data_IF_119312813143
#
_entry.id   IF_119312813143
#
_cell.length_a   1.000
_cell.length_b   1.000
_cell.length_c   1.000
_cell.angle_alpha   90.00
_cell.angle_beta   90.00
_cell.angle_gamma   90.00
#
_symmetry.space_group_name_H-M   'P 1'
#
loop_
_entity.id
_entity.type
_entity.pdbx_description
1 polymer ?
#
# COMPACT_ATOMS: atom_id res chain seq x y z
N UNK A 1 17.16 19.81 -7.08
CA UNK A 1 17.65 18.66 -7.24
C UNK A 1 17.20 18.02 -8.42
N UNK A 2 18.03 17.84 -9.43
CA UNK A 2 17.70 17.19 -10.96
C UNK A 2 17.58 15.62 -10.32
N UNK A 3 16.44 15.28 -10.99
CA UNK A 3 16.36 13.66 -10.49
C UNK A 3 16.89 12.96 -11.75
N UNK A 4 18.10 12.11 -11.01
CA UNK A 4 18.60 11.13 -12.18
C UNK A 4 17.51 10.48 -13.19
N UNK A 5 17.94 10.35 -14.14
CA UNK A 5 16.71 9.46 -15.11
C UNK A 5 17.29 7.60 -14.61
N UNK A 6 16.05 7.24 -14.02
CA UNK A 6 16.47 5.70 -13.73
C UNK A 6 16.66 4.93 -14.41
N UNK A 7 17.63 4.28 -13.95
CA UNK A 7 18.43 3.02 -14.64
C UNK A 7 17.35 1.74 -15.38
N UNK A 8 18.26 1.00 -15.85
CA UNK A 8 16.95 0.07 -16.61
C UNK A 8 17.15 -1.28 -14.86
N UNK A 9 18.52 -1.19 -13.87
CA UNK A 9 18.51 -1.98 -13.27
C UNK A 9 17.50 -1.62 -12.33
N UNK A 10 17.09 0.07 -11.69
CA UNK A 10 16.04 0.31 -11.11
C UNK A 10 14.69 -0.33 -10.96
N UNK A 11 14.32 0.31 -12.38
CA UNK A 11 13.18 -0.67 -12.98
C UNK A 11 13.02 -2.29 -12.29
N UNK A 12 14.04 -2.64 -12.78
CA UNK A 12 14.03 -4.01 -12.95
C UNK A 12 13.59 -4.41 -11.48
N UNK A 13 14.31 -3.59 -10.62
CA UNK A 13 14.16 -3.99 -9.07
C UNK A 13 13.14 -3.27 -8.43
N UNK A 14 12.06 -2.15 -9.07
CA UNK A 14 11.02 -2.00 -8.83
C UNK A 14 10.00 -2.89 -9.05
N UNK A 15 9.90 -3.15 -10.67
CA UNK A 15 8.96 -4.82 -10.48
C UNK A 15 9.16 -5.94 -9.85
N UNK A 16 10.63 -6.11 -9.08
CA UNK A 16 10.85 -7.07 -8.54
C UNK A 16 9.90 -7.02 -6.99
N UNK A 17 9.70 -5.52 -6.44
CA UNK A 17 9.28 -5.17 -5.27
C UNK A 17 7.51 -5.22 -5.10
N UNK A 18 7.46 -4.46 -6.59
CA UNK A 18 5.76 -4.70 -6.47
C UNK A 18 5.39 -5.92 -7.09
N UNK A 19 5.96 -6.99 -7.56
CA UNK A 19 5.16 -8.04 -8.20
C UNK A 19 6.14 -9.53 -7.31
N UNK A 20 6.28 -9.01 -6.11
CA UNK A 20 7.41 -10.06 -5.69
C UNK A 20 7.87 -11.39 -6.35
N UNK A 21 8.58 -11.00 -7.41
CA UNK A 21 9.51 -12.15 -8.13
C UNK A 21 10.83 -11.58 -7.95
N UNK A 22 12.05 -11.88 -8.18
CA UNK A 22 13.53 -11.57 -7.82
C UNK A 22 14.51 -10.73 -8.86
N UNK A 23 15.09 -9.91 -8.65
CA UNK A 23 15.19 -9.25 -9.71
C UNK A 23 16.48 -10.10 -11.09
N UNK A 24 16.60 -11.06 -10.73
CA UNK A 24 17.93 -11.80 -11.11
C UNK A 24 16.69 -12.73 -12.09
N UNK A 25 15.64 -13.41 -11.80
CA UNK A 25 14.56 -13.90 -12.56
C UNK A 25 14.08 -13.00 -13.33
N UNK A 26 13.30 -11.75 -13.45
CA UNK A 26 13.21 -10.90 -14.15
C UNK A 26 14.28 -10.83 -15.41
N UNK A 27 15.77 -10.85 -14.94
CA UNK A 27 16.40 -10.47 -16.15
C UNK A 27 16.69 -11.74 -17.02
N UNK A 28 16.71 -12.78 -16.55
CA UNK A 28 16.84 -14.06 -17.15
C UNK A 28 15.55 -14.39 -17.74
N UNK A 29 14.35 -13.85 -17.82
CA UNK A 29 13.34 -14.08 -18.45
C UNK A 29 13.05 -13.23 -19.70
N UNK A 30 14.08 -12.13 -19.02
CA UNK A 30 14.47 -11.01 -20.53
C UNK A 30 14.98 -11.62 -21.37
N UNK A 31 16.18 -12.26 -21.24
CA UNK A 31 17.20 -12.55 -21.65
C UNK A 31 16.36 -14.62 -22.54
N UNK A 32 15.57 -14.82 -22.00
CA UNK A 32 14.97 -15.92 -22.35
C UNK A 32 14.15 -15.96 -23.45
N UNK A 33 13.20 -14.21 -23.18
CA UNK A 33 12.35 -14.02 -24.13
C UNK A 33 12.40 -13.60 -25.33
N UNK A 34 14.16 -12.94 -25.04
CA UNK A 34 14.88 -12.55 -26.37
C UNK A 34 14.99 -13.53 -28.02
N UNK A 35 15.22 -14.91 -26.80
CA UNK A 35 15.41 -16.30 -27.66
C UNK A 35 14.09 -17.08 -28.04
N UNK A 36 13.09 -17.01 -27.22
CA UNK A 36 11.84 -17.83 -27.30
C UNK A 36 10.73 -17.09 -27.46
N UNK A 37 10.90 -16.12 -28.15
CA UNK A 37 9.88 -14.57 -28.21
C UNK A 37 9.38 -14.23 -27.08
N UNK A 38 8.82 -15.70 -26.07
CA UNK A 38 8.43 -15.17 -24.76
C UNK A 38 9.08 -16.08 -23.56
N UNK A 39 8.72 -14.97 -22.31
CA UNK A 39 8.81 -16.29 -21.08
C UNK A 39 8.21 -15.54 -20.34
N UNK A 40 8.23 -16.51 -19.03
CA UNK A 40 7.08 -16.31 -17.80
C UNK A 40 8.43 -15.92 -16.43
N UNK A 41 7.77 -14.78 -15.81
CA UNK A 41 8.52 -14.87 -14.24
C UNK A 41 7.74 -14.55 -13.19
N UNK A 42 7.23 -15.98 -12.42
CA UNK A 42 6.30 -15.70 -11.61
C UNK A 42 4.76 -15.19 -11.75
N UNK A 43 4.20 -14.37 -11.65
CA UNK A 43 3.09 -13.67 -11.82
C UNK A 43 3.14 -12.74 -13.56
N UNK A 44 4.39 -12.65 -13.82
CA UNK A 44 5.08 -11.69 -14.69
C UNK A 44 4.56 -12.66 -16.54
N UNK A 45 4.84 -12.35 -17.31
CA UNK A 45 5.07 -13.02 -18.61
C UNK A 45 5.51 -11.73 -19.17
N UNK A 46 6.79 -11.86 -20.03
CA UNK A 46 7.88 -11.22 -21.10
C UNK A 46 7.64 -11.15 -22.56
N UNK A 47 7.23 -10.60 -23.25
CA UNK A 47 7.33 -10.65 -24.66
C UNK A 47 8.13 -9.88 -25.77
N UNK A 48 9.25 -10.76 -26.20
CA UNK A 48 10.08 -9.71 -27.07
C UNK A 48 9.42 -9.00 -27.97
N UNK A 49 9.34 -7.90 -28.54
CA UNK A 49 8.76 -7.05 -29.32
C UNK A 49 9.37 -6.48 -30.85
N UNK A 50 11.00 -7.40 -30.58
CA UNK A 50 11.56 -6.37 -31.78
C UNK A 50 13.09 -6.08 -31.42
N UNK A 51 13.60 -5.31 -32.18
CA UNK A 51 14.25 -4.73 -32.35
C UNK A 51 14.65 -3.16 -32.90
N UNK A 52 15.72 -2.15 -32.44
CA UNK A 52 14.95 -1.03 -32.27
C UNK A 52 16.38 -0.38 -32.40
N UNK A 53 17.41 0.26 -32.76
CA UNK A 53 18.22 1.04 -33.28
C UNK A 53 19.28 0.53 -32.19
N UNK A 54 19.73 -0.95 -32.17
CA UNK A 54 20.78 -1.73 -31.54
C UNK A 54 19.76 -1.67 -30.03
N UNK A 55 18.75 -1.40 -29.63
CA UNK A 55 18.10 -1.99 -28.66
C UNK A 55 17.02 -3.07 -28.99
N UNK A 56 17.07 -3.95 -27.53
CA UNK A 56 15.86 -4.73 -27.78
C UNK A 56 14.69 -4.16 -26.82
N UNK A 57 13.60 -4.63 -27.43
CA UNK A 57 12.01 -3.84 -26.48
C UNK A 57 11.70 -5.40 -26.11
N UNK A 58 10.92 -5.11 -24.82
CA UNK A 58 10.00 -6.41 -24.09
C UNK A 58 8.91 -5.64 -23.69
N UNK A 59 8.12 -6.17 -23.83
CA UNK A 59 6.73 -5.42 -23.08
C UNK A 59 6.44 -6.69 -21.81
N UNK A 60 6.05 -6.09 -20.35
CA UNK A 60 5.83 -7.26 -19.39
C UNK A 60 4.32 -6.93 -19.25
N UNK A 61 3.70 -8.12 -19.06
CA UNK A 61 2.43 -7.95 -18.55
C UNK A 61 2.15 -9.12 -17.43
N UNK A 62 1.04 -8.55 -16.34
CA UNK A 62 0.24 -9.07 -15.96
C UNK A 62 -0.86 -9.49 -16.16
N UNK A 63 -1.14 -11.24 -16.26
CA UNK A 63 -2.16 -11.43 -16.69
C UNK A 63 -2.57 -10.95 -18.00
N UNK A 64 -3.83 -10.19 -17.76
CA UNK A 64 -3.87 -8.91 -19.40
C UNK A 64 -3.34 -7.73 -19.44
N UNK A 65 -2.72 -7.26 -18.15
CA UNK A 65 -2.50 -6.39 -18.23
C UNK A 65 -1.07 -6.01 -18.54
N UNK A 66 -0.85 -4.96 -19.51
CA UNK A 66 0.88 -4.35 -19.77
C UNK A 66 1.11 -3.32 -18.27
N UNK A 67 2.31 -4.25 -17.77
CA UNK A 67 2.92 -3.29 -16.48
C UNK A 67 4.17 -2.50 -16.59
N UNK A 68 4.71 -3.01 -17.80
CA UNK A 68 5.76 -2.08 -18.21
C UNK A 68 6.34 -2.54 -19.83
N UNK A 69 7.00 -1.53 -20.16
CA UNK A 69 7.49 -1.92 -21.33
C UNK A 69 8.92 -1.15 -21.45
N UNK A 70 9.82 -2.31 -21.51
CA UNK A 70 11.29 -1.62 -21.96
C UNK A 70 12.05 -1.94 -23.38
N UNK A 71 12.95 -0.40 -23.25
CA UNK A 71 14.30 -1.01 -24.62
C UNK A 71 15.08 -0.86 -23.51
N UNK A 72 16.18 -2.05 -24.26
CA UNK A 72 17.03 -2.62 -23.16
C UNK A 72 18.17 -2.86 -24.30
N UNK A 73 19.80 -2.30 -23.80
CA UNK A 73 20.58 -2.16 -25.06
C UNK A 73 21.38 -4.23 -25.03
N UNK A 74 21.74 -4.23 -26.15
CA UNK A 74 22.02 -5.47 -26.20
C UNK A 74 23.02 -6.02 -25.19
N UNK A 75 24.05 -5.27 -24.96
CA UNK A 75 25.42 -5.27 -23.87
C UNK A 75 24.98 -5.33 -22.56
N UNK A 76 23.50 -5.05 -22.02
CA UNK A 76 23.21 -5.12 -20.67
C UNK A 76 22.46 -6.70 -20.92
N UNK A 77 21.82 -7.46 -21.94
CA UNK A 77 21.43 -8.30 -21.85
C UNK A 77 22.72 -9.68 -22.25
N UNK A 78 23.87 -9.33 -23.00
CA UNK A 78 25.07 -10.53 -22.73
C UNK A 78 25.62 -10.19 -21.35
N UNK A 79 25.35 -9.13 -20.26
CA UNK A 79 26.06 -9.12 -18.92
C UNK A 79 25.95 -10.46 -17.93
N UNK A 80 27.60 -11.19 -17.65
CA UNK A 80 27.40 -12.15 -17.04
C UNK A 80 27.63 -11.31 -15.16
N UNK A 81 27.99 -10.07 -15.38
CA UNK A 81 28.61 -9.84 -13.90
C UNK A 81 26.45 -9.74 -13.42
N UNK A 82 26.69 -9.90 -12.37
CA UNK A 82 25.31 -9.75 -11.52
C UNK A 82 24.88 -8.49 -10.33
N UNK A 83 24.87 -7.54 -11.17
CA UNK A 83 25.10 -6.65 -9.83
C UNK A 83 23.84 -6.09 -9.18
N UNK A 84 22.83 -7.19 -8.36
CA UNK A 84 21.28 -7.13 -8.46
C UNK A 84 21.09 -6.20 -7.36
N UNK A 85 22.32 -6.75 -5.93
CA UNK A 85 22.55 -6.16 -4.98
C UNK A 85 22.50 -4.97 -5.21
N UNK A 86 23.28 -3.90 -6.02
CA UNK A 86 23.38 -2.50 -6.57
C UNK A 86 21.83 -2.07 -7.00
N UNK A 87 21.59 -2.90 -7.87
CA UNK A 87 20.04 -2.44 -7.88
C UNK A 87 18.93 -2.29 -7.00
N UNK A 88 19.15 -2.91 -5.70
CA UNK A 88 17.96 -2.76 -4.92
C UNK A 88 18.66 -2.29 -3.92
N UNK A 89 19.71 -1.85 -4.06
CA UNK A 89 20.08 -0.67 -2.81
C UNK A 89 19.80 1.13 -3.21
N UNK A 90 19.47 1.22 -4.51
CA UNK A 90 19.17 2.77 -4.64
C UNK A 90 17.71 3.01 -3.52
N UNK A 91 17.65 4.17 -3.10
CA UNK A 91 16.67 4.99 -1.86
C UNK A 91 15.31 4.52 -2.72
N UNK A 92 15.03 5.04 -3.62
CA UNK A 92 14.02 4.69 -4.00
C UNK A 92 13.10 3.14 -3.91
N UNK A 93 14.23 2.42 -3.77
CA UNK A 93 13.60 0.81 -3.71
C UNK A 93 14.06 0.83 -1.77
N UNK A 94 14.49 0.90 -1.63
CA UNK A 94 14.89 1.33 0.31
C UNK A 94 13.25 2.17 0.71
N UNK A 95 13.41 2.86 0.31
CA UNK A 95 11.86 3.96 0.67
C UNK A 95 10.56 3.06 -0.03
N UNK A 96 10.75 1.95 -1.36
CA UNK A 96 9.11 1.54 -1.90
C UNK A 96 9.06 0.09 -0.47
N UNK A 97 9.91 -0.26 0.18
CA UNK A 97 10.16 -1.87 0.80
C UNK A 97 9.58 -1.21 2.05
N UNK A 98 10.51 -0.03 2.92
CA UNK A 98 9.89 0.45 4.11
C UNK A 98 8.61 0.67 4.02
N UNK A 99 7.92 1.22 3.04
CA UNK A 99 6.49 1.60 2.97
C UNK A 99 5.35 0.70 2.59
N UNK A 100 5.85 -0.72 1.86
CA UNK A 100 5.00 -1.98 2.19
C UNK A 100 4.68 -2.40 3.35
N UNK A 101 6.46 -2.15 4.35
CA UNK A 101 6.41 -3.23 5.41
C UNK A 101 5.82 -2.56 6.37
N UNK A 102 5.59 -1.00 6.05
CA UNK A 102 4.52 0.00 7.07
C UNK A 102 2.88 -0.55 6.68
N UNK A 103 2.60 -0.91 5.48
CA UNK A 103 1.32 -1.48 5.16
C UNK A 103 1.42 -2.60 5.75
N UNK A 104 2.08 -3.38 6.05
CA UNK A 104 1.65 -4.90 6.66
C UNK A 104 1.54 -4.96 8.65
N UNK A 105 2.77 -4.14 9.02
CA UNK A 105 2.55 -3.56 10.38
C UNK A 105 1.67 -3.03 10.86
N UNK A 106 0.80 -3.71 12.43
CA UNK A 106 -0.32 -3.36 13.19
C UNK A 106 0.39 -2.87 14.26
N UNK A 107 0.11 -1.31 15.00
CA UNK A 107 0.24 -1.51 16.52
C UNK A 107 -0.69 -1.52 17.28
N UNK A 108 -0.39 -1.85 18.40
CA UNK A 108 -1.54 -1.67 19.55
C UNK A 108 -2.19 -0.83 19.77
N UNK A 109 -2.94 -0.91 20.59
CA UNK A 109 -3.48 0.50 21.12
C UNK A 109 -2.36 1.18 22.20
N UNK A 110 -2.13 0.41 23.19
CA UNK A 110 -1.23 0.62 24.33
C UNK A 110 0.21 1.06 23.43
N UNK A 111 0.51 1.49 22.66
CA UNK A 111 2.00 1.36 21.80
C UNK A 111 1.21 3.23 21.05
N UNK A 112 0.17 3.69 21.33
CA UNK A 112 0.22 4.84 20.21
C UNK A 112 0.09 5.93 21.31
N UNK A 113 1.31 6.88 20.65
CA UNK A 113 1.43 7.89 21.42
C UNK A 113 1.50 9.55 20.22
N UNK A 114 1.17 10.04 20.98
CA UNK A 114 0.56 11.37 20.40
C UNK A 114 1.51 11.46 19.15
N UNK A 115 1.14 12.56 18.26
CA UNK A 115 1.75 12.86 17.04
C UNK A 115 2.38 10.88 15.69
N UNK A 116 2.19 10.58 16.34
CA UNK A 116 2.39 8.95 15.59
C UNK A 116 1.37 9.16 14.30
N UNK A 117 2.17 9.05 12.87
CA UNK A 117 1.31 9.30 12.05
C UNK A 117 2.06 7.94 10.85
N UNK A 118 0.95 7.71 9.58
CA UNK A 118 0.82 6.37 9.23
C UNK A 118 0.99 4.94 9.59
N UNK A 119 -0.02 4.91 10.65
CA UNK A 119 -0.23 3.39 11.75
C UNK A 119 -1.16 2.67 11.10
N UNK A 120 -1.00 1.42 11.31
CA UNK A 120 -2.51 0.55 11.15
C UNK A 120 -2.72 -0.22 12.49
N UNK A 121 -4.10 -0.13 12.37
CA UNK A 121 -4.53 -0.84 13.58
C UNK A 121 -5.26 -1.65 13.69
N UNK A 122 -6.53 -2.46 14.56
CA UNK A 122 -7.09 -3.95 14.18
C UNK A 122 -7.75 -3.16 15.81
N UNK A 123 -9.05 -3.05 15.73
CA UNK A 123 -9.77 -3.02 16.76
C UNK A 123 -11.44 -3.06 16.66
N UNK A 124 -11.36 -3.34 17.65
CA UNK A 124 -13.25 -3.66 18.20
C UNK A 124 -14.09 -2.44 18.29
N UNK A 125 -15.45 -1.92 17.83
CA UNK A 125 -15.47 -1.16 17.97
C UNK A 125 -16.56 -1.32 19.34
N UNK A 126 -16.55 -0.46 20.34
CA UNK A 126 -16.75 -0.64 21.37
C UNK A 126 -18.55 0.02 21.70
N UNK A 127 -18.04 1.83 21.33
CA UNK A 127 -19.10 2.41 21.70
C UNK A 127 -19.12 3.28 20.41
N UNK A 128 -20.20 4.03 20.17
CA UNK A 128 -20.82 4.96 19.07
C UNK A 128 -21.67 6.02 19.69
N UNK A 129 -21.10 6.78 20.23
CA UNK A 129 -22.10 8.53 21.02
C UNK A 129 -23.05 8.71 19.66
N UNK A 130 -23.80 9.79 20.37
CA UNK A 130 -24.57 10.19 19.12
C UNK A 130 -23.46 11.83 18.50
N UNK A 131 -23.84 11.38 17.23
CA UNK A 131 -23.22 13.06 16.16
C UNK A 131 -23.30 14.59 17.01
N UNK A 132 -22.09 14.69 17.23
CA UNK A 132 -21.81 16.45 17.49
C UNK A 132 -21.67 17.20 16.88
N UNK A 133 -21.97 18.46 16.40
CA UNK A 133 -22.29 19.34 15.34
C UNK A 133 -20.96 20.14 15.80
N UNK A 134 -19.98 20.85 14.76
CA UNK A 134 -19.09 21.33 15.15
C UNK A 134 -19.25 22.32 13.52
N UNK A 135 -18.37 23.66 14.31
CA UNK A 135 -18.25 24.65 13.28
C UNK A 135 -16.54 24.58 12.89
N UNK A 136 -16.51 24.42 11.09
CA UNK A 136 -15.21 24.30 10.99
C UNK A 136 -14.38 25.63 10.67
N UNK A 137 -12.94 25.64 10.62
CA UNK A 137 -12.77 26.77 10.37
C UNK A 137 -12.63 27.54 9.14
N UNK A 138 -13.63 26.91 8.37
CA UNK A 138 -14.51 27.19 6.57
C UNK A 138 -15.79 27.40 6.61
N UNK A 139 -15.94 28.10 8.11
CA UNK A 139 -17.63 28.37 7.84
C UNK A 139 -18.27 27.29 7.68
N UNK A 140 -18.14 26.29 7.10
CA UNK A 140 -18.95 25.18 7.17
C UNK A 140 -19.25 24.48 8.86
N UNK A 141 -20.49 23.90 8.78
CA UNK A 141 -21.01 23.34 9.97
C UNK A 141 -20.72 21.58 9.35
N UNK A 142 -20.35 20.32 10.03
CA UNK A 142 -19.67 19.33 9.58
C UNK A 142 -20.47 18.39 11.27
N UNK A 143 -20.88 17.21 11.14
CA UNK A 143 -21.16 16.61 11.98
C UNK A 143 -19.76 15.81 12.23
N UNK A 144 -19.50 15.18 13.51
CA UNK A 144 -18.37 14.48 14.28
C UNK A 144 -19.00 13.81 15.01
N UNK A 145 -18.35 12.00 15.62
CA UNK A 145 -18.10 11.29 16.62
C UNK A 145 -17.41 10.71 16.46
N UNK A 146 -16.83 10.74 18.21
CA UNK A 146 -15.92 10.41 18.99
C UNK A 146 -16.05 8.59 19.20
N UNK A 147 -16.55 7.88 17.86
CA UNK A 147 -16.26 6.33 18.61
C UNK A 147 -15.46 5.63 19.67
N UNK A 148 -15.71 5.14 20.71
CA UNK A 148 -14.88 4.10 21.16
C UNK A 148 -14.32 2.93 20.57
N UNK A 149 -13.09 2.51 20.23
CA UNK A 149 -12.94 1.35 19.44
C UNK A 149 -11.77 1.19 20.29
N UNK A 150 -11.39 -0.19 20.69
CA UNK A 150 -10.36 -1.02 21.62
C UNK A 150 -9.60 -2.31 20.66
N UNK A 151 -8.65 -2.88 21.30
CA UNK A 151 -7.93 -3.94 21.93
C UNK A 151 -7.47 -4.59 22.61
N UNK A 152 -7.05 -5.97 22.95
CA UNK A 152 -6.39 -6.71 23.72
C UNK A 152 -5.55 -5.56 25.43
N UNK A 153 -4.81 -4.53 24.61
CA UNK A 153 -4.17 -4.00 25.28
C UNK A 153 -4.35 -2.45 25.59
N UNK A 154 -5.83 -2.11 25.23
CA UNK A 154 -6.09 -0.64 25.54
C UNK A 154 -7.54 -0.35 24.21
N UNK A 155 -8.31 1.22 25.30
CA UNK A 155 -9.15 1.67 24.64
C UNK A 155 -8.58 3.20 24.17
N UNK A 156 -9.38 3.66 22.75
CA UNK A 156 -9.05 5.20 22.22
C UNK A 156 -10.07 5.64 21.52
N UNK A 157 -10.12 6.70 21.67
CA UNK A 157 -11.67 7.19 20.64
C UNK A 157 -10.76 7.52 19.16
N UNK A 158 -11.54 7.00 18.21
CA UNK A 158 -11.69 7.08 17.01
C UNK A 158 -12.38 8.36 16.18
N UNK A 159 -11.84 9.15 16.05
CA UNK A 159 -12.88 10.48 15.57
C UNK A 159 -13.21 9.94 13.88
N UNK A 160 -14.78 10.32 13.82
CA UNK A 160 -15.37 10.10 12.67
C UNK A 160 -15.96 11.09 11.90
N UNK A 161 -15.55 11.63 10.91
CA UNK A 161 -16.46 12.69 9.94
C UNK A 161 -17.16 12.24 9.44
N UNK A 162 -18.17 13.71 9.07
CA UNK A 162 -19.87 13.06 8.78
C UNK A 162 -19.92 12.14 7.39
N UNK A 163 -19.15 12.42 6.87
CA UNK A 163 -18.95 10.76 5.82
C UNK A 163 -19.12 9.36 6.00
N UNK A 164 -18.22 9.28 6.91
CA UNK A 164 -17.74 7.93 7.64
C UNK A 164 -18.75 7.36 9.06
N UNK A 165 -19.65 8.63 8.97
CA UNK A 165 -20.89 8.41 10.42
C UNK A 165 -21.74 7.34 9.39
N UNK A 166 -22.00 6.37 10.42
CA UNK A 166 -22.65 4.84 10.09
C UNK A 166 -22.15 3.70 9.42
N UNK A 167 -20.70 4.56 8.76
CA UNK A 167 -20.30 3.09 8.24
C UNK A 167 -19.45 1.93 9.02
N UNK A 168 -19.65 2.34 10.86
CA UNK A 168 -19.36 1.41 11.28
C UNK A 168 -19.89 0.82 12.72
N UNK A 169 -20.63 -0.07 12.99
CA UNK A 169 -21.41 -0.27 14.10
C UNK A 169 -20.93 -0.93 15.19
N UNK A 170 -21.27 -0.67 16.37
CA UNK A 170 -21.02 -1.37 17.93
C UNK A 170 -21.00 -2.66 17.32
N UNK A 171 -19.69 -3.23 17.77
CA UNK A 171 -19.80 -4.81 17.85
C UNK A 171 -18.54 -5.20 16.35
N UNK A 172 -18.62 -4.60 15.92
CA UNK A 172 -17.78 -4.56 14.70
C UNK A 172 -16.32 -4.34 14.29
N UNK A 173 -15.74 -5.75 13.89
CA UNK A 173 -14.25 -5.50 13.97
C UNK A 173 -13.70 -4.46 12.73
N UNK A 174 -12.78 -3.65 13.00
CA UNK A 174 -12.63 -2.74 12.22
C UNK A 174 -10.82 -2.98 11.89
N UNK A 175 -10.42 -2.59 10.54
CA UNK A 175 -8.99 -2.02 10.67
C UNK A 175 -9.21 -0.30 9.88
N UNK A 176 -7.83 0.09 10.65
CA UNK A 176 -7.76 1.51 9.85
C UNK A 176 -6.29 1.56 9.51
N UNK A 177 -6.00 2.21 8.20
CA UNK A 177 -5.07 1.78 8.20
C UNK A 177 -4.06 3.38 7.31
N UNK A 178 -3.10 3.54 7.61
CA UNK A 178 -2.46 5.09 7.56
C UNK A 178 -3.21 6.41 8.73
N UNK A 179 -3.66 5.70 9.91
CA UNK A 179 -3.95 6.79 10.66
C UNK A 179 -2.97 7.58 11.27
N UNK A 180 -3.90 8.46 12.50
CA UNK A 180 -3.19 9.43 12.82
C UNK A 180 -3.36 9.23 14.42
N UNK A 181 -2.10 9.55 15.11
CA UNK A 181 -2.86 9.92 16.54
C UNK A 181 -2.75 11.67 16.76
N UNK A 182 -3.59 11.66 16.93
CA UNK A 182 -4.14 13.33 17.54
C UNK A 182 -4.02 13.80 18.87
N UNK A 183 -4.11 14.36 19.74
CA UNK A 183 -4.45 15.28 20.82
C UNK A 183 -5.67 16.36 20.43
N UNK A 184 -6.88 16.53 21.10
CA UNK A 184 -7.60 17.07 21.64
C UNK A 184 -8.35 17.26 22.68
N UNK A 185 -8.13 18.89 23.30
CA UNK A 185 -8.24 18.84 24.40
C UNK A 185 -7.94 18.07 25.47
N UNK A 186 -6.62 17.49 25.31
CA UNK A 186 -5.92 16.48 26.22
C UNK A 186 -5.55 15.26 25.88
N UNK A 187 -7.04 15.00 25.42
CA UNK A 187 -7.02 13.48 25.32
C UNK A 187 -6.53 12.97 23.89
N UNK A 188 -6.33 11.81 24.16
CA UNK A 188 -5.81 11.16 22.47
C UNK A 188 -6.60 10.60 21.70
N UNK A 189 -6.90 10.69 20.73
CA UNK A 189 -7.79 10.16 19.51
C UNK A 189 -6.99 9.91 18.32
N UNK A 190 -7.71 8.67 17.84
CA UNK A 190 -7.33 8.42 16.15
C UNK A 190 -8.46 9.25 15.15
N UNK A 191 -7.36 9.71 14.21
CA UNK A 191 -7.88 10.20 13.11
C UNK A 191 -7.42 9.35 12.11
N UNK A 192 -8.22 9.65 10.94
CA UNK A 192 -7.95 9.20 9.38
C UNK A 192 -6.74 9.84 8.48
N UNK A 193 -5.90 9.39 8.13
CA UNK A 193 -4.65 10.33 7.54
C UNK A 193 -5.11 10.54 6.55
N UNK A 194 -4.51 11.43 5.55
CA UNK A 194 -4.81 11.94 3.92
C UNK A 194 -4.77 10.74 3.32
N UNK A 195 -4.04 9.65 3.29
CA UNK A 195 -4.76 8.13 2.26
C UNK A 195 -4.75 7.33 3.52
N UNK A 196 -5.56 7.43 4.55
CA UNK A 196 -6.09 6.88 5.64
C UNK A 196 -7.34 5.89 4.90
N UNK A 197 -7.79 4.77 5.50
CA UNK A 197 -8.79 4.43 4.95
C UNK A 197 -9.41 3.21 6.40
N UNK A 198 -10.86 3.17 6.16
CA UNK A 198 -11.28 2.25 7.27
C UNK A 198 -12.49 1.67 7.12
N UNK A 199 -11.67 0.33 7.31
CA UNK A 199 -12.56 -0.86 6.85
C UNK A 199 -13.43 -1.73 7.65
N UNK A 200 -14.37 -2.36 7.54
CA UNK A 200 -15.15 -3.62 8.77
C UNK A 200 -14.64 -4.77 7.94
N UNK A 201 -13.75 -5.46 8.85
CA UNK A 201 -12.97 -6.71 8.66
C UNK A 201 -14.12 -7.91 9.01
N UNK A 202 -14.90 -7.88 10.14
CA UNK A 202 -15.93 -8.72 10.47
C UNK A 202 -16.88 -7.99 11.11
N UNK A 203 -18.48 -7.96 10.38
CA UNK A 203 -19.10 -7.32 11.14
C UNK A 203 -20.23 -7.88 12.01
N UNK A 204 -20.61 -7.03 13.33
CA UNK A 204 -21.72 -7.68 14.41
C UNK A 204 -23.18 -8.47 13.76
N UNK A 205 -23.73 -7.50 12.06
CA UNK A 205 -24.74 -7.62 11.59
C UNK A 205 -24.78 -9.10 10.87
N UNK A 206 -25.23 -9.85 11.36
CA UNK A 206 -25.24 -11.33 10.95
C UNK A 206 -26.60 -10.95 9.77
N UNK A 207 -26.37 -10.75 8.34
CA UNK A 207 -27.34 -10.60 7.52
C UNK A 207 -28.00 -11.82 7.50
N UNK A 208 -29.81 -11.31 7.62
CA UNK A 208 -30.51 -12.52 7.80
C UNK A 208 -30.33 -12.96 6.66
N UNK A 209 -30.12 -14.25 6.53
CA UNK A 209 -30.11 -14.96 5.21
C UNK A 209 -31.77 -15.30 4.94
N UNK A 210 -31.84 -15.10 3.90
CA UNK A 210 -33.59 -14.87 3.29
C UNK A 210 -33.34 -16.72 2.91
N UNK A 211 -34.30 -17.36 3.55
CA UNK A 211 -34.24 -18.76 3.63
C UNK A 211 -35.22 -18.72 2.82
N UNK A 212 -35.51 -18.70 0.81
CA UNK A 212 -36.06 -18.76 0.20
C UNK A 212 -37.01 -20.18 0.34
#
# INVERSE_FOLDING_TARGET
MRQKKSTLGEHLALLSVKYGVYPNEVFQALVLARKNEKAACGSLNIEFRGKLKGETIFLITKQSDVVAQFRVEEEFLLRKDTPFESWMNSEKIKKKLAKQNTDSIYSFVKDLRAGMKRINIKADVLEIPKPAQVHTQFGNTVMVVNALVGDETGQIKLCLWEAQIGSIHVGDQIELKHGQVCVFRGEKQLRLGKNGALTVLKSARVKPQIVV
#
